data_IF_591080498912
#
_entry.id   IF_591080498912
#
_cell.length_a   1.000
_cell.length_b   1.000
_cell.length_c   1.000
_cell.angle_alpha   90.00
_cell.angle_beta   90.00
_cell.angle_gamma   90.00
#
_symmetry.space_group_name_H-M   'P 1'
#
loop_
_entity.id
_entity.type
_entity.pdbx_description
1 polymer ?
#
# COMPACT_ATOMS: atom_id res chain seq x y z
N UNK A 1 47.04 39.03 -88.59
CA UNK A 1 46.94 39.11 -87.18
C UNK A 1 46.32 38.31 -86.91
N UNK A 2 46.47 37.41 -86.25
CA UNK A 2 45.55 36.35 -85.85
C UNK A 2 45.98 36.81 -83.92
N UNK A 3 45.17 36.83 -82.65
CA UNK A 3 45.36 36.65 -81.31
C UNK A 3 45.45 35.47 -80.88
N UNK A 4 46.25 34.90 -80.05
CA UNK A 4 45.89 33.44 -79.38
C UNK A 4 44.95 33.67 -78.19
N UNK A 5 44.26 32.14 -78.28
CA UNK A 5 43.18 32.33 -77.27
C UNK A 5 43.79 31.49 -75.52
N UNK A 6 43.83 32.09 -74.74
CA UNK A 6 44.54 31.60 -73.49
C UNK A 6 43.54 30.64 -72.68
N UNK A 7 44.24 29.16 -72.67
CA UNK A 7 43.24 28.00 -72.44
C UNK A 7 42.62 28.77 -70.81
N UNK A 8 41.74 28.79 -70.14
CA UNK A 8 41.57 28.82 -68.78
C UNK A 8 41.28 27.71 -68.07
N UNK A 9 42.34 27.12 -67.34
CA UNK A 9 42.56 26.44 -66.97
C UNK A 9 41.54 25.81 -65.49
N UNK A 10 40.56 25.30 -65.71
CA UNK A 10 39.90 25.58 -64.20
C UNK A 10 40.92 24.31 -63.19
N UNK A 11 41.05 25.10 -62.19
CA UNK A 11 42.08 24.38 -60.83
C UNK A 11 40.65 23.68 -60.25
N UNK A 12 40.68 22.48 -60.18
CA UNK A 12 39.74 21.58 -59.56
C UNK A 12 39.87 22.36 -57.35
N UNK A 13 38.69 22.04 -57.14
CA UNK A 13 38.08 23.24 -55.97
C UNK A 13 39.22 22.07 -54.49
N UNK A 14 39.82 23.48 -54.09
CA UNK A 14 40.31 23.42 -52.53
C UNK A 14 39.04 23.24 -51.70
N UNK A 15 39.01 21.94 -50.58
CA UNK A 15 38.09 22.26 -49.30
C UNK A 15 37.77 23.48 -48.82
N UNK A 16 36.89 24.00 -49.26
CA UNK A 16 36.78 25.33 -48.09
C UNK A 16 36.64 25.19 -46.80
N UNK A 17 37.36 26.07 -46.11
CA UNK A 17 37.02 25.66 -44.57
C UNK A 17 36.02 25.76 -43.91
N UNK A 18 34.84 26.18 -44.81
CA UNK A 18 33.62 25.73 -44.30
C UNK A 18 32.92 24.81 -44.30
N UNK A 19 33.69 24.03 -45.30
CA UNK A 19 33.22 22.46 -45.45
C UNK A 19 33.62 21.55 -44.29
N UNK A 20 34.55 21.11 -44.00
CA UNK A 20 34.78 20.51 -42.67
C UNK A 20 34.22 20.81 -41.12
N UNK A 21 33.79 22.34 -41.02
CA UNK A 21 33.26 23.13 -40.32
C UNK A 21 32.00 22.56 -40.22
N UNK A 22 31.03 22.16 -40.87
CA UNK A 22 29.89 21.78 -41.59
C UNK A 22 29.94 20.01 -41.16
N UNK A 23 30.80 19.50 -41.10
CA UNK A 23 30.91 18.02 -41.39
C UNK A 23 31.21 17.70 -39.45
N UNK A 24 31.82 18.60 -38.96
CA UNK A 24 32.13 18.55 -37.74
C UNK A 24 30.97 19.08 -36.80
N UNK A 25 29.91 20.10 -37.11
CA UNK A 25 28.69 19.78 -36.77
C UNK A 25 27.74 19.25 -37.14
N UNK A 26 27.62 18.32 -37.95
CA UNK A 26 27.20 16.86 -38.42
C UNK A 26 27.63 15.51 -37.64
N UNK A 27 28.17 15.64 -36.75
CA UNK A 27 29.05 14.39 -36.54
C UNK A 27 28.50 14.82 -35.11
N UNK A 28 28.54 15.95 -34.32
CA UNK A 28 28.38 16.57 -32.88
C UNK A 28 26.45 16.28 -33.19
N UNK A 29 25.78 16.72 -34.10
CA UNK A 29 25.03 16.21 -34.27
C UNK A 29 23.88 14.93 -34.16
N UNK A 30 24.92 13.69 -34.78
CA UNK A 30 24.55 12.77 -34.94
C UNK A 30 24.80 12.27 -33.39
N UNK A 31 26.22 12.50 -32.73
CA UNK A 31 26.26 12.07 -31.81
C UNK A 31 25.14 12.38 -30.82
N UNK A 32 24.58 13.50 -30.60
CA UNK A 32 23.84 14.06 -29.75
C UNK A 32 22.06 13.21 -29.85
N UNK A 33 22.31 13.06 -31.17
CA UNK A 33 20.54 12.35 -31.52
C UNK A 33 20.96 10.97 -31.00
N UNK A 34 22.12 10.20 -30.74
CA UNK A 34 22.43 9.60 -30.63
C UNK A 34 22.06 8.62 -29.06
N UNK A 35 22.96 10.20 -28.12
CA UNK A 35 22.65 10.06 -26.70
C UNK A 35 20.95 10.08 -25.99
N UNK A 36 20.46 10.97 -26.97
CA UNK A 36 18.90 11.42 -26.92
C UNK A 36 18.26 10.11 -27.12
N UNK A 37 18.57 9.62 -28.40
CA UNK A 37 18.29 8.13 -28.68
C UNK A 37 18.16 6.89 -26.96
N UNK A 38 19.77 6.89 -26.85
CA UNK A 38 19.51 6.17 -25.74
C UNK A 38 18.80 6.58 -24.10
N UNK A 39 18.84 8.03 -24.31
CA UNK A 39 18.13 7.81 -22.77
C UNK A 39 16.44 8.25 -22.72
N UNK A 40 16.02 7.53 -24.31
CA UNK A 40 14.84 7.53 -24.50
C UNK A 40 14.17 6.09 -24.56
N UNK A 41 15.20 5.33 -24.86
CA UNK A 41 15.57 4.27 -24.62
C UNK A 41 15.10 3.38 -22.87
N UNK A 42 16.18 4.34 -22.60
CA UNK A 42 16.20 3.94 -20.76
C UNK A 42 15.01 4.53 -20.01
N UNK A 43 14.61 5.71 -20.39
CA UNK A 43 13.24 6.20 -19.80
C UNK A 43 12.14 5.19 -20.09
N UNK A 44 12.19 4.73 -21.33
CA UNK A 44 10.91 3.76 -21.48
C UNK A 44 11.03 2.39 -20.89
N UNK A 45 12.26 1.94 -20.86
CA UNK A 45 12.34 0.94 -20.18
C UNK A 45 12.33 1.00 -18.52
N UNK A 46 12.48 2.46 -18.14
CA UNK A 46 12.71 2.46 -16.77
C UNK A 46 10.94 2.99 -16.18
N UNK A 47 10.17 3.25 -17.37
CA UNK A 47 8.97 3.42 -17.34
C UNK A 47 7.89 2.44 -17.24
N UNK A 48 8.39 1.32 -17.69
CA UNK A 48 7.99 0.11 -18.14
C UNK A 48 8.26 -0.75 -16.43
N UNK A 49 9.24 -0.81 -16.09
CA UNK A 49 9.38 -1.51 -15.06
C UNK A 49 9.00 -0.85 -13.49
N UNK A 50 8.34 0.52 -13.70
CA UNK A 50 7.83 1.63 -12.44
C UNK A 50 6.12 1.27 -12.76
N UNK A 51 5.92 0.77 -13.98
CA UNK A 51 4.62 0.81 -13.99
C UNK A 51 4.05 -0.43 -13.83
N UNK A 52 5.22 -1.78 -14.25
CA UNK A 52 4.74 -3.34 -13.26
C UNK A 52 5.16 -3.39 -12.14
N UNK A 53 6.11 -2.37 -11.06
CA UNK A 53 5.86 -2.36 -9.90
C UNK A 53 4.75 -2.34 -9.43
N UNK A 54 4.38 -0.97 -9.80
CA UNK A 54 3.42 -0.64 -9.31
C UNK A 54 2.12 -1.37 -9.47
N UNK A 55 1.54 -2.04 -10.20
CA UNK A 55 0.80 -3.02 -10.22
C UNK A 55 0.99 -4.47 -9.60
N UNK A 56 2.23 -4.96 -9.50
CA UNK A 56 2.40 -6.18 -8.19
C UNK A 56 2.49 -5.37 -7.21
N UNK A 57 2.32 -4.16 -6.73
CA UNK A 57 2.03 -3.65 -5.38
C UNK A 57 0.96 -3.75 -5.17
N UNK A 58 -0.27 -3.12 -6.32
CA UNK A 58 -1.78 -3.02 -6.50
C UNK A 58 -1.91 -4.52 -5.79
N UNK A 59 -1.35 -5.39 -6.77
CA UNK A 59 -1.92 -7.12 -6.68
C UNK A 59 -1.59 -7.08 -5.26
N UNK A 60 -0.63 -7.24 -5.04
CA UNK A 60 -0.35 -7.57 -2.94
C UNK A 60 -0.65 -6.93 -1.99
N UNK A 61 -1.56 -5.35 -1.97
CA UNK A 61 -2.40 -5.12 -1.40
C UNK A 61 -3.87 -5.79 -1.61
N UNK A 62 -4.32 -5.63 -2.67
CA UNK A 62 -5.57 -6.05 -2.91
C UNK A 62 -5.42 -7.97 -2.37
N UNK A 63 -4.33 -8.56 -2.66
CA UNK A 63 -4.34 -9.86 -2.16
C UNK A 63 -4.31 -9.67 -0.50
N UNK A 64 -3.88 -9.08 0.26
CA UNK A 64 -3.74 -8.70 1.58
C UNK A 64 -5.33 -7.92 2.73
N UNK A 65 -6.21 -7.85 1.36
CA UNK A 65 -7.02 -6.99 1.28
C UNK A 65 -8.29 -7.95 1.16
N UNK A 66 -8.32 -8.42 0.34
CA UNK A 66 -9.44 -9.27 -0.64
C UNK A 66 -9.09 -10.64 0.54
N UNK A 67 -9.30 -10.93 1.30
CA UNK A 67 -9.27 -12.39 2.17
C UNK A 67 -10.15 -13.14 1.21
N UNK A 68 -10.01 -14.11 0.05
CA UNK A 68 -11.17 -15.27 -0.53
C UNK A 68 -11.42 -14.27 -1.60
N UNK A 69 -11.81 -13.44 -2.16
CA UNK A 69 -13.53 -13.34 -2.73
C UNK A 69 -12.86 -12.91 -3.95
N UNK A 70 -12.37 -14.29 -4.84
CA UNK A 70 -13.50 -14.79 -6.06
C UNK A 70 -13.45 -14.38 -7.31
N UNK A 71 -12.42 -13.46 -7.88
CA UNK A 71 -12.78 -13.12 -9.72
C UNK A 71 -10.98 -13.83 -10.29
N UNK A 72 -11.03 -15.07 -10.54
CA UNK A 72 -10.07 -15.68 -12.12
C UNK A 72 -11.15 -16.29 -12.81
N UNK A 73 -11.49 -15.75 -13.38
CA UNK A 73 -12.06 -16.23 -14.38
C UNK A 73 -11.39 -16.51 -15.52
N UNK A 74 -10.78 -17.62 -16.38
CA UNK A 74 -10.02 -18.01 -16.84
C UNK A 74 -9.62 -19.52 -16.37
N UNK A 75 -9.95 -20.88 -17.44
CA UNK A 75 -9.12 -22.12 -17.59
C UNK A 75 -9.29 -22.99 -16.73
N UNK A 76 -10.40 -23.90 -16.89
CA UNK A 76 -10.25 -25.39 -17.05
C UNK A 76 -9.01 -26.07 -16.70
N UNK A 77 -9.80 -26.79 -15.55
CA UNK A 77 -8.91 -28.15 -14.72
C UNK A 77 -9.22 -27.86 -13.39
N UNK A 78 -9.65 -29.46 -13.31
CA UNK A 78 -10.50 -29.60 -11.68
C UNK A 78 -9.77 -29.60 -10.61
N UNK A 79 -9.10 -28.25 -9.93
CA UNK A 79 -8.90 -28.62 -8.16
C UNK A 79 -9.84 -28.02 -7.20
N UNK A 80 -10.09 -29.64 -6.17
CA UNK A 80 -10.69 -28.93 -5.16
C UNK A 80 -10.86 -27.38 -4.59
N UNK A 81 -11.61 -26.75 -4.89
CA UNK A 81 -11.40 -25.57 -3.61
C UNK A 81 -11.29 -25.90 -2.39
N UNK A 82 -9.54 -25.98 -1.77
CA UNK A 82 -9.40 -25.85 -0.54
C UNK A 82 -10.34 -25.32 -0.15
N UNK A 83 -11.38 -25.40 0.92
CA UNK A 83 -12.22 -24.45 1.75
C UNK A 83 -11.11 -24.11 2.83
N UNK A 84 -10.55 -22.99 3.11
CA UNK A 84 -9.29 -22.54 3.74
C UNK A 84 -10.77 -23.04 5.17
N UNK A 85 -10.22 -23.64 6.10
CA UNK A 85 -10.35 -24.03 7.32
C UNK A 85 -10.91 -22.16 7.90
N UNK A 86 -12.14 -22.25 8.59
CA UNK A 86 -12.09 -21.30 9.37
C UNK A 86 -11.50 -21.20 10.72
N UNK A 87 -10.84 -20.16 11.17
CA UNK A 87 -10.08 -19.55 12.06
C UNK A 87 -10.37 -20.68 13.43
N UNK A 88 -9.30 -21.09 13.76
CA UNK A 88 -9.76 -21.67 15.33
C UNK A 88 -9.83 -20.56 16.31
N UNK A 89 -10.81 -21.28 17.20
CA UNK A 89 -10.82 -20.50 18.74
C UNK A 89 -10.07 -20.84 19.48
N UNK A 90 -9.44 -19.79 19.89
CA UNK A 90 -8.78 -20.30 21.29
C UNK A 90 -9.38 -18.92 22.44
N UNK A 91 -9.51 -19.83 23.61
CA UNK A 91 -9.96 -18.92 24.96
C UNK A 91 -8.09 -19.32 25.75
N UNK A 92 -7.98 -17.78 26.00
CA UNK A 92 -6.55 -17.63 26.57
C UNK A 92 -6.69 -17.62 28.29
N UNK A 93 -7.79 -17.55 28.71
CA UNK A 93 -8.11 -17.79 30.56
C UNK A 93 -8.13 -19.30 30.58
N UNK A 94 -7.96 -20.60 29.54
CA UNK A 94 -8.31 -21.79 29.81
C UNK A 94 -7.11 -22.54 29.10
N UNK A 95 -6.62 -21.83 28.24
CA UNK A 95 -5.50 -22.57 27.21
C UNK A 95 -5.91 -23.47 26.42
N UNK A 96 -7.31 -23.23 25.93
CA UNK A 96 -7.66 -24.30 25.06
C UNK A 96 -8.34 -23.80 23.73
N UNK A 97 -7.63 -24.74 22.96
CA UNK A 97 -8.22 -24.24 20.90
C UNK A 97 -9.54 -25.37 20.89
N UNK A 98 -10.43 -24.52 19.76
CA UNK A 98 -11.33 -25.03 19.01
C UNK A 98 -12.71 -25.56 20.31
N UNK A 99 -12.89 -24.82 21.53
CA UNK A 99 -13.68 -24.98 22.36
C UNK A 99 -14.95 -24.32 22.28
N UNK A 100 -14.13 -23.31 23.17
CA UNK A 100 -14.77 -21.76 22.83
C UNK A 100 -13.44 -20.83 22.48
N UNK A 101 -14.44 -19.18 22.47
CA UNK A 101 -13.76 -18.25 22.51
C UNK A 101 -13.05 -17.63 23.96
N UNK A 102 -12.58 -16.84 24.09
CA UNK A 102 -12.34 -16.19 25.40
C UNK A 102 -13.89 -15.31 25.97
N UNK A 103 -14.74 -14.93 25.17
CA UNK A 103 -15.65 -14.15 25.76
C UNK A 103 -16.94 -15.42 26.70
N UNK A 104 -16.75 -16.49 25.68
CA UNK A 104 -17.58 -17.31 26.27
C UNK A 104 -17.09 -18.65 27.04
N UNK A 105 -15.79 -18.21 28.25
CA UNK A 105 -14.84 -19.31 28.65
C UNK A 105 -15.86 -19.74 30.01
N UNK A 106 -16.43 -21.03 30.74
CA UNK A 106 -16.94 -20.90 31.61
C UNK A 106 -16.41 -20.90 32.66
N UNK A 107 -15.28 -20.78 32.94
CA UNK A 107 -14.49 -20.01 34.02
C UNK A 107 -14.23 -18.87 34.00
N UNK A 108 -14.94 -17.98 32.83
CA UNK A 108 -15.41 -16.65 33.22
C UNK A 108 -16.91 -16.48 33.71
N UNK A 109 -17.53 -17.50 34.21
CA UNK A 109 -18.65 -17.79 34.43
C UNK A 109 -18.30 -17.14 36.27
N UNK A 110 -18.86 -15.97 36.28
CA UNK A 110 -19.02 -15.33 37.72
C UNK A 110 -19.72 -15.95 38.77
N UNK A 111 -18.48 -16.05 39.80
CA UNK A 111 -18.73 -16.46 40.76
C UNK A 111 -19.95 -16.33 41.84
N UNK A 112 -20.78 -17.27 42.05
CA UNK A 112 -22.08 -16.79 42.58
C UNK A 112 -22.46 -15.77 43.71
N UNK A 113 -21.36 -15.75 44.17
CA UNK A 113 -20.79 -14.30 44.76
C UNK A 113 -20.52 -13.00 43.95
N UNK A 114 -20.76 -12.77 42.86
CA UNK A 114 -20.01 -11.61 42.05
C UNK A 114 -21.58 -10.94 42.53
N UNK A 115 -21.43 -9.60 42.71
CA UNK A 115 -22.43 -8.74 43.14
C UNK A 115 -23.29 -8.60 41.44
N UNK A 116 -24.55 -9.16 41.75
CA UNK A 116 -25.35 -8.89 40.23
C UNK A 116 -24.93 -7.30 39.97
N UNK A 117 -24.58 -7.75 38.23
CA UNK A 117 -24.59 -6.48 36.99
C UNK A 117 -26.00 -5.49 37.68
N UNK A 118 -25.20 -4.27 37.72
CA UNK A 118 -25.94 -3.55 37.77
C UNK A 118 -27.36 -3.61 37.14
N UNK A 119 -28.52 -3.43 38.16
CA UNK A 119 -29.77 -3.69 37.69
C UNK A 119 -30.31 -2.02 37.11
N UNK A 120 -29.32 -1.09 37.00
CA UNK A 120 -29.85 -0.18 37.18
C UNK A 120 -31.17 0.27 35.41
N UNK A 121 -31.81 0.25 35.58
CA UNK A 121 -33.07 0.50 34.73
C UNK A 121 -33.79 2.43 34.30
N UNK A 122 -32.28 3.08 34.24
CA UNK A 122 -32.15 3.95 33.57
C UNK A 122 -32.85 4.34 31.92
N UNK A 123 -32.81 5.48 31.52
CA UNK A 123 -33.01 5.43 30.26
C UNK A 123 -31.51 5.32 29.51
N UNK A 124 -31.68 5.16 28.14
CA UNK A 124 -30.31 4.84 27.74
C UNK A 124 -29.34 6.53 27.56
N UNK A 125 -30.31 7.66 27.71
CA UNK A 125 -29.50 9.40 28.04
C UNK A 125 -29.15 9.28 29.00
N UNK A 126 -29.63 8.78 30.19
CA UNK A 126 -29.39 9.42 31.20
C UNK A 126 -28.27 8.42 31.83
N UNK A 127 -27.07 9.45 32.73
CA UNK A 127 -25.83 8.86 32.55
C UNK A 127 -25.64 8.31 34.16
N UNK A 128 -25.46 7.12 34.17
CA UNK A 128 -25.51 6.14 35.70
C UNK A 128 -24.66 7.12 36.70
N UNK A 129 -25.61 7.69 37.93
CA UNK A 129 -24.64 8.04 38.88
C UNK A 129 -23.34 7.42 39.16
N UNK A 130 -21.98 7.66 39.42
CA UNK A 130 -20.80 7.52 39.48
C UNK A 130 -20.38 8.49 40.17
N UNK A 131 -19.68 8.04 41.60
CA UNK A 131 -19.09 8.66 42.58
C UNK A 131 -17.18 8.25 42.30
N UNK A 132 -16.55 9.38 42.37
CA UNK A 132 -15.26 9.36 41.85
C UNK A 132 -14.27 9.47 43.13
N UNK A 133 -15.00 9.28 43.97
CA UNK A 133 -14.56 9.52 45.34
C UNK A 133 -14.47 7.69 46.05
N UNK A 134 -15.56 6.83 45.66
CA UNK A 134 -15.68 5.32 46.33
C UNK A 134 -15.43 4.62 44.85
N UNK A 135 -15.18 5.02 43.37
CA UNK A 135 -15.17 4.23 42.15
C UNK A 135 -16.36 3.26 41.98
N UNK A 136 -17.65 3.94 42.81
CA UNK A 136 -18.69 2.90 42.56
C UNK A 136 -20.03 3.74 42.23
N UNK A 137 -20.97 3.04 41.75
CA UNK A 137 -21.89 3.37 40.68
C UNK A 137 -23.17 3.30 41.91
N UNK A 138 -23.88 4.03 41.74
CA UNK A 138 -25.34 4.40 42.73
C UNK A 138 -25.56 6.03 43.52
N UNK A 139 -24.40 6.53 43.52
CA UNK A 139 -24.29 8.10 44.07
C UNK A 139 -23.54 8.90 43.03
N UNK A 140 -23.58 10.13 43.20
CA UNK A 140 -22.52 11.23 42.40
C UNK A 140 -21.53 11.50 43.57
N UNK A 141 -20.81 11.75 42.94
CA UNK A 141 -18.86 12.16 43.65
C UNK A 141 -19.63 13.35 44.73
N UNK A 142 -20.52 14.30 44.40
CA UNK A 142 -21.65 15.18 45.41
C UNK A 142 -22.22 14.85 46.50
N UNK A 143 -22.68 13.76 46.24
CA UNK A 143 -23.59 12.91 47.29
C UNK A 143 -22.90 11.81 48.14
N UNK A 144 -21.39 11.78 48.14
CA UNK A 144 -20.85 10.73 48.65
C UNK A 144 -21.05 11.08 50.30
N UNK A 145 -21.21 10.17 51.27
CA UNK A 145 -21.14 10.31 52.79
C UNK A 145 -19.74 9.22 52.97
N UNK A 146 -18.69 10.01 52.73
CA UNK A 146 -17.47 9.26 53.03
C UNK A 146 -17.15 8.59 54.72
N UNK A 147 -18.00 8.75 55.34
CA UNK A 147 -18.04 7.98 56.78
C UNK A 147 -17.86 6.97 57.31
N UNK A 148 -16.65 6.23 56.55
CA UNK A 148 -16.35 5.01 56.99
C UNK A 148 -15.22 4.59 57.27
N UNK A 149 -14.89 5.10 58.75
CA UNK A 149 -13.61 4.87 59.47
C UNK A 149 -13.53 2.86 59.27
N UNK A 150 -12.58 2.47 58.51
CA UNK A 150 -12.09 0.93 58.98
C UNK A 150 -13.11 -0.15 59.82
#
# INVERSE_FOLDING_TARGET
MLRPHAKFKMLSGVPSSGDAALDQLREEKEFAEGQINFLNSVIVDLQRKNEELKVKLKKMVLAEFNGNDGTDGFEEGGSKKDKKAPPRLFCDICDCFDLHDTEDCPTQAQSPDSVPHSSFKGKPADQRPYCDICEAFGHSTESCQDDQTF
#
